data_IF_885521581062
#
_entry.id   IF_885521581062
#
_cell.length_a   1.000
_cell.length_b   1.000
_cell.length_c   1.000
_cell.angle_alpha   90.00
_cell.angle_beta   90.00
_cell.angle_gamma   90.00
#
_symmetry.space_group_name_H-M   'P 1'
#
loop_
_entity.id
_entity.type
_entity.pdbx_description
1 polymer ?
#
# COMPACT_ATOMS: atom_id res chain seq x y z
N UNK A 1 8.82 -20.33 -4.78
CA UNK A 1 9.98 -18.67 -5.17
C UNK A 1 8.34 -17.13 -4.73
N UNK A 2 8.75 -16.60 -3.63
CA UNK A 2 7.77 -15.44 -3.71
C UNK A 2 8.22 -14.45 -4.78
N UNK A 3 6.71 -13.66 -5.11
CA UNK A 3 6.84 -12.65 -5.73
C UNK A 3 5.84 -11.58 -5.17
N UNK A 4 6.10 -10.50 -5.16
CA UNK A 4 5.54 -8.79 -4.74
C UNK A 4 4.74 -8.55 -5.66
N UNK A 5 3.33 -8.71 -5.60
CA UNK A 5 2.41 -7.57 -6.44
C UNK A 5 2.02 -6.44 -5.66
N UNK A 6 1.87 -5.30 -6.78
CA UNK A 6 0.88 -3.87 -6.42
C UNK A 6 -0.39 -4.41 -7.12
N UNK A 7 -1.60 -4.39 -6.33
CA UNK A 7 -2.84 -4.32 -6.80
C UNK A 7 -3.46 -3.17 -6.46
N UNK A 8 -3.94 -2.06 -7.81
CA UNK A 8 -4.59 -0.88 -7.84
C UNK A 8 -6.36 -1.42 -7.65
N UNK A 9 -6.90 -0.42 -6.68
CA UNK A 9 -8.47 -0.33 -6.72
C UNK A 9 -8.73 1.34 -6.89
N UNK A 10 -9.88 1.17 -7.46
CA UNK A 10 -10.43 2.94 -6.98
C UNK A 10 -11.51 3.17 -6.82
N UNK A 11 -12.04 4.14 -6.34
CA UNK A 11 -13.64 3.89 -6.12
C UNK A 11 -14.32 4.09 -7.79
N UNK A 12 -16.04 3.92 -7.33
CA UNK A 12 -16.76 4.45 -8.97
C UNK A 12 -16.30 5.55 -8.97
N UNK A 13 -16.01 6.05 -10.41
CA UNK A 13 -16.11 7.22 -10.97
C UNK A 13 -17.21 7.97 -10.68
N UNK A 14 -17.07 9.26 -10.18
CA UNK A 14 -18.51 10.17 -9.91
C UNK A 14 -18.46 11.37 -11.04
N UNK A 15 -19.48 12.09 -10.94
CA UNK A 15 -19.79 12.69 -12.27
C UNK A 15 -19.34 14.11 -11.56
N UNK A 16 -19.17 14.35 -10.83
CA UNK A 16 -18.96 15.90 -9.82
C UNK A 16 -17.53 16.32 -9.40
N UNK A 17 -16.65 14.87 -10.07
CA UNK A 17 -15.41 15.09 -9.39
C UNK A 17 -14.20 14.53 -10.37
N UNK A 18 -12.95 15.09 -10.76
CA UNK A 18 -12.60 14.46 -11.51
C UNK A 18 -11.36 13.64 -11.05
N UNK A 19 -10.82 13.74 -9.85
CA UNK A 19 -10.07 13.01 -9.34
C UNK A 19 -10.77 11.44 -8.26
N UNK A 20 -10.25 10.76 -8.41
CA UNK A 20 -10.88 9.55 -7.88
C UNK A 20 -10.08 8.89 -6.38
N UNK A 21 -10.20 8.73 -5.37
CA UNK A 21 -9.65 7.83 -4.54
C UNK A 21 -9.22 6.16 -4.96
N UNK A 22 -8.06 5.98 -4.72
CA UNK A 22 -7.28 4.93 -5.24
C UNK A 22 -6.48 4.05 -4.18
N UNK A 23 -6.67 2.97 -4.31
CA UNK A 23 -5.62 2.12 -3.19
C UNK A 23 -4.87 1.45 -3.82
N UNK A 24 -3.72 0.93 -3.27
CA UNK A 24 -2.77 0.20 -3.89
C UNK A 24 -2.37 -0.52 -2.41
N UNK A 25 -2.53 -1.83 -2.92
CA UNK A 25 -2.28 -2.76 -2.04
C UNK A 25 -0.81 -4.08 -2.14
N UNK A 26 0.24 -3.94 -1.58
CA UNK A 26 1.10 -4.61 -2.01
C UNK A 26 1.25 -5.99 -0.84
N UNK A 27 1.31 -7.11 -2.07
CA UNK A 27 0.65 -8.32 -1.42
C UNK A 27 1.97 -9.17 -2.00
N UNK A 28 2.12 -10.01 -0.69
CA UNK A 28 3.29 -11.27 -1.51
C UNK A 28 2.51 -12.64 -1.44
N UNK A 29 3.01 -13.35 -2.85
CA UNK A 29 2.30 -14.47 -3.05
C UNK A 29 3.41 -15.75 -3.36
N UNK A 30 3.98 -16.99 -2.74
CA UNK A 30 4.26 -17.81 -2.91
C UNK A 30 3.74 -18.81 -4.30
N UNK A 31 4.57 -18.89 -5.12
CA UNK A 31 4.27 -19.31 -6.72
C UNK A 31 5.16 -20.13 -7.10
N UNK A 32 5.21 -21.07 -8.09
CA UNK A 32 6.10 -21.77 -8.83
C UNK A 32 6.32 -20.67 -10.16
N UNK A 33 5.74 -19.74 -11.11
CA UNK A 33 6.01 -19.12 -11.93
C UNK A 33 5.61 -17.61 -11.42
N UNK A 34 6.51 -16.19 -12.28
CA UNK A 34 5.21 -15.28 -12.43
C UNK A 34 3.96 -15.34 -13.22
N UNK A 35 3.70 -16.22 -13.46
CA UNK A 35 2.49 -16.30 -14.66
C UNK A 35 1.12 -17.02 -13.24
N UNK A 36 1.62 -17.88 -12.68
CA UNK A 36 1.07 -18.33 -11.31
C UNK A 36 0.82 -16.80 -10.46
N UNK A 37 1.84 -16.92 -9.78
CA UNK A 37 1.97 -15.78 -9.18
C UNK A 37 0.82 -14.30 -9.35
N UNK A 38 1.15 -14.12 -10.89
CA UNK A 38 -0.08 -12.87 -11.54
C UNK A 38 -1.56 -13.50 -11.19
N UNK A 39 -2.38 -14.44 -11.82
CA UNK A 39 -3.10 -15.25 -11.28
C UNK A 39 -3.76 -14.88 -10.04
N UNK A 40 -2.89 -15.70 -9.15
CA UNK A 40 -3.10 -15.01 -7.22
C UNK A 40 -3.78 -14.14 -7.13
N UNK A 41 -2.65 -12.94 -7.68
CA UNK A 41 -2.99 -11.45 -7.43
C UNK A 41 -4.16 -11.31 -7.84
N UNK A 42 -4.29 -11.29 -9.41
CA UNK A 42 -5.68 -11.09 -9.85
C UNK A 42 -6.75 -11.49 -9.19
N UNK A 43 -6.79 -12.68 -8.56
CA UNK A 43 -8.21 -13.85 -7.85
C UNK A 43 -8.03 -12.58 -5.99
N UNK A 44 -6.58 -12.74 -5.46
CA UNK A 44 -6.72 -11.95 -4.38
C UNK A 44 -7.47 -10.44 -4.53
N UNK A 45 -7.35 -9.30 -5.70
CA UNK A 45 -7.79 -8.30 -5.92
C UNK A 45 -9.33 -8.20 -6.30
N UNK A 46 -9.53 -9.35 -6.46
CA UNK A 46 -11.09 -9.44 -7.40
C UNK A 46 -11.74 -9.84 -5.84
N UNK A 47 -11.65 -10.35 -5.30
CA UNK A 47 -12.26 -10.93 -3.36
C UNK A 47 -11.91 -10.18 -2.45
N UNK A 48 -10.53 -9.41 -2.36
CA UNK A 48 -10.73 -8.56 -1.77
C UNK A 48 -11.28 -6.81 -2.30
N UNK A 49 -12.28 -6.61 -3.48
CA UNK A 49 -13.05 -5.79 -3.73
C UNK A 49 -14.10 -6.20 -3.81
N UNK A 50 -14.55 -7.65 -3.36
CA UNK A 50 -15.98 -8.23 -3.67
C UNK A 50 -16.53 -7.86 -1.89
N UNK A 51 -15.75 -8.13 -1.28
CA UNK A 51 -15.74 -8.04 0.50
C UNK A 51 -16.50 -6.90 0.64
N UNK A 52 -17.64 -6.63 1.66
CA UNK A 52 -18.44 -5.55 2.23
C UNK A 52 -17.59 -5.30 3.16
N UNK A 53 -17.41 -3.74 3.71
CA UNK A 53 -18.06 -2.84 3.02
C UNK A 53 -17.99 -2.10 2.15
N UNK A 54 -16.54 -2.54 1.06
CA UNK A 54 -15.99 -2.07 0.30
C UNK A 54 -16.62 -1.79 -0.84
N UNK A 55 -16.01 -0.19 -1.21
CA UNK A 55 -16.62 0.73 -2.55
C UNK A 55 -15.78 0.38 -3.66
N UNK A 56 -14.44 0.03 -3.43
CA UNK A 56 -12.87 -0.02 -4.39
C UNK A 56 -13.70 -0.88 -5.18
N UNK A 57 -13.38 -0.46 -6.75
CA UNK A 57 -13.24 -1.62 -7.57
C UNK A 57 -11.86 -2.16 -8.39
N UNK A 58 -11.60 -3.15 -8.37
CA UNK A 58 -10.58 -3.81 -8.83
C UNK A 58 -9.93 -2.96 -10.44
N UNK A 59 -8.49 -2.59 -10.03
CA UNK A 59 -8.65 -2.06 -11.48
C UNK A 59 -7.77 -3.19 -11.99
N UNK A 60 -6.75 -3.97 -11.39
CA UNK A 60 -5.71 -4.44 -12.19
C UNK A 60 -4.30 -4.53 -11.09
N UNK A 61 -2.97 -5.63 -11.41
CA UNK A 61 -2.01 -5.61 -11.21
C UNK A 61 -1.00 -4.77 -11.94
N UNK A 62 -0.47 -3.86 -10.97
CA UNK A 62 0.67 -2.56 -11.81
C UNK A 62 1.99 -3.08 -12.02
N UNK A 63 2.45 -3.68 -10.84
CA UNK A 63 3.83 -4.28 -10.85
C UNK A 63 3.89 -5.47 -10.49
N UNK A 64 4.66 -6.41 -10.53
CA UNK A 64 5.17 -8.36 -9.97
C UNK A 64 6.33 -8.13 -9.96
N UNK A 65 7.08 -8.37 -9.23
CA UNK A 65 8.20 -8.38 -8.96
C UNK A 65 8.81 -9.98 -8.26
N UNK A 66 9.65 -10.54 -8.39
CA UNK A 66 10.17 -11.70 -8.31
C UNK A 66 11.19 -11.20 -7.12
N UNK A 67 10.68 -12.22 -6.02
CA UNK A 67 11.68 -11.52 -4.49
C UNK A 67 12.90 -12.56 -4.17
N UNK A 68 12.42 -13.80 -4.38
CA UNK A 68 13.43 -14.95 -4.62
C UNK A 68 12.72 -16.11 -3.41
N UNK A 69 13.50 -17.33 -3.19
CA UNK A 69 12.93 -18.24 -2.59
C UNK A 69 12.65 -17.98 -0.71
N UNK A 70 12.80 -16.85 -0.33
CA UNK A 70 12.77 -16.56 0.90
C UNK A 70 12.49 -15.53 1.06
N UNK A 71 11.50 -15.61 2.06
CA UNK A 71 11.09 -14.59 3.25
C UNK A 71 11.47 -14.32 4.13
N UNK A 72 12.53 -13.41 5.12
CA UNK A 72 12.47 -13.09 6.33
C UNK A 72 13.24 -11.97 6.49
N UNK A 73 13.71 -12.20 7.95
CA UNK A 73 14.11 -10.89 8.88
C UNK A 73 15.10 -10.57 8.04
N UNK A 74 15.09 -8.88 7.45
CA UNK A 74 16.37 -8.33 6.45
C UNK A 74 16.32 -8.45 5.27
N UNK A 75 15.47 -9.12 4.42
CA UNK A 75 15.10 -9.50 2.93
C UNK A 75 14.61 -8.85 1.90
N UNK A 76 15.30 -7.72 1.73
CA UNK A 76 15.02 -6.98 0.74
C UNK A 76 13.34 -7.23 -0.58
N UNK A 77 12.17 -6.14 -0.05
CA UNK A 77 11.41 -7.04 -0.59
C UNK A 77 11.34 -6.40 -2.37
N UNK A 78 11.23 -5.00 -2.40
CA UNK A 78 11.87 -4.16 -3.79
C UNK A 78 12.26 -3.40 -3.38
N UNK A 79 13.00 -2.68 -4.61
CA UNK A 79 13.79 -1.44 -4.76
C UNK A 79 13.71 -0.08 -5.54
N UNK A 80 13.61 0.66 -5.68
CA UNK A 80 13.58 1.85 -6.49
C UNK A 80 15.15 2.65 -6.71
N UNK A 81 15.41 3.14 -8.17
CA UNK A 81 16.26 4.01 -8.52
C UNK A 81 15.47 5.46 -8.41
N UNK A 82 16.24 6.46 -8.14
CA UNK A 82 15.54 7.83 -7.93
C UNK A 82 16.40 9.06 -8.33
N UNK A 83 16.12 9.77 -9.19
CA UNK A 83 16.98 11.41 -8.74
C UNK A 83 16.01 12.35 -7.76
N UNK A 84 16.91 12.92 -7.29
CA UNK A 84 16.65 14.41 -6.43
C UNK A 84 17.43 15.23 -6.55
N UNK A 85 17.03 16.63 -7.21
CA UNK A 85 18.05 17.69 -6.71
C UNK A 85 18.48 18.05 -5.41
N UNK A 86 19.61 18.35 -4.83
CA UNK A 86 19.84 18.66 -3.67
C UNK A 86 19.35 17.57 -2.66
N UNK A 87 19.81 16.60 -2.87
CA UNK A 87 19.13 15.91 -2.04
C UNK A 87 20.28 15.75 -0.68
N UNK A 88 21.18 16.07 -0.44
CA UNK A 88 21.69 16.20 0.91
C UNK A 88 21.16 17.05 1.80
N UNK A 89 20.62 17.89 0.76
CA UNK A 89 20.21 19.12 1.72
C UNK A 89 18.89 19.16 2.37
N UNK A 90 17.92 18.10 1.66
CA UNK A 90 16.78 17.55 1.65
C UNK A 90 16.26 16.57 2.57
N UNK A 91 17.76 15.84 3.33
CA UNK A 91 17.47 14.46 4.04
C UNK A 91 16.41 14.49 4.95
N UNK A 92 16.22 15.62 5.69
CA UNK A 92 15.45 15.85 6.74
C UNK A 92 13.87 15.77 5.95
N UNK A 93 13.38 16.32 4.74
CA UNK A 93 12.25 15.74 4.66
C UNK A 93 11.48 14.29 3.49
N UNK A 94 12.90 14.07 3.53
CA UNK A 94 13.09 12.60 3.27
C UNK A 94 12.89 11.41 3.78
N UNK A 95 13.87 11.97 4.63
CA UNK A 95 13.87 10.68 6.03
C UNK A 95 13.41 11.70 7.24
N UNK A 96 12.08 11.24 8.04
CA UNK A 96 11.30 11.77 9.01
C UNK A 96 11.95 11.34 10.46
N UNK A 97 11.62 11.91 11.27
CA UNK A 97 12.70 11.33 12.59
C UNK A 97 11.59 10.21 13.23
N UNK A 98 12.09 8.95 13.10
CA UNK A 98 11.70 7.53 13.71
C UNK A 98 10.49 7.65 14.24
N UNK A 99 10.23 8.78 15.51
CA UNK A 99 8.62 9.13 16.13
C UNK A 99 7.97 9.48 15.48
N UNK A 100 8.09 9.87 13.77
CA UNK A 100 7.00 10.30 13.11
C UNK A 100 6.47 9.06 11.83
N UNK A 101 7.64 8.04 12.36
CA UNK A 101 7.32 7.19 11.08
C UNK A 101 5.79 6.07 11.16
N UNK A 102 4.93 6.21 10.52
CA UNK A 102 3.40 5.21 10.87
C UNK A 102 3.52 4.18 11.76
N UNK A 103 4.01 3.11 11.42
CA UNK A 103 4.50 1.84 12.12
C UNK A 103 4.81 2.31 14.06
N UNK A 104 5.70 3.25 13.98
CA UNK A 104 6.02 3.80 15.39
C UNK A 104 4.85 4.58 16.24
N UNK A 105 4.09 5.39 15.40
CA UNK A 105 3.22 6.23 15.56
C UNK A 105 2.33 5.49 16.68
N UNK A 106 1.57 4.52 15.41
CA UNK A 106 0.57 3.32 15.76
C UNK A 106 0.80 2.30 17.12
N UNK A 107 2.06 2.12 17.48
CA UNK A 107 2.43 1.47 18.79
C UNK A 107 2.43 2.23 19.45
N UNK A 108 2.73 3.49 19.51
CA UNK A 108 2.34 4.29 21.06
C UNK A 108 1.39 4.79 20.93
N UNK A 109 0.08 4.47 20.05
CA UNK A 109 -0.69 5.50 20.02
C UNK A 109 -1.92 4.26 19.90
N UNK A 110 -1.55 3.03 20.46
CA UNK A 110 -2.83 1.70 19.98
C UNK A 110 -4.04 2.28 21.05
N UNK A 111 -4.10 2.13 22.42
CA UNK A 111 -4.91 2.68 23.36
C UNK A 111 -5.54 4.25 23.43
N UNK A 112 -5.27 4.92 22.24
CA UNK A 112 -5.60 6.53 22.46
C UNK A 112 -7.09 6.44 21.24
N UNK A 113 -7.53 7.15 21.39
CA UNK A 113 -8.42 7.95 19.99
C UNK A 113 -7.56 7.85 19.31
N UNK A 114 -8.45 7.55 17.75
CA UNK A 114 -7.64 8.53 16.68
C UNK A 114 -7.45 10.02 16.76
N UNK A 115 -8.49 10.40 17.09
CA UNK A 115 -8.28 12.07 17.19
C UNK A 115 -7.27 12.75 17.98
N UNK A 116 -6.56 12.09 18.42
CA UNK A 116 -5.49 12.49 19.77
C UNK A 116 -4.43 12.48 18.78
N UNK A 117 -4.35 11.80 18.04
CA UNK A 117 -2.65 11.56 16.79
C UNK A 117 -2.80 11.19 15.39
N UNK A 118 -4.24 11.80 15.02
CA UNK A 118 -4.18 12.08 13.47
C UNK A 118 -5.57 13.17 13.24
N UNK A 119 -4.88 13.52 12.14
CA UNK A 119 -6.27 15.34 11.55
C UNK A 119 -7.38 14.17 11.15
N UNK A 120 -8.01 15.71 11.30
CA UNK A 120 -9.75 15.39 10.81
C UNK A 120 -9.70 14.31 9.63
N UNK A 121 -8.60 14.84 8.46
CA UNK A 121 -8.63 14.84 6.87
C UNK A 121 -8.61 12.81 7.15
N UNK A 122 -7.07 12.81 7.88
CA UNK A 122 -7.15 11.22 7.86
C UNK A 122 -7.38 10.38 8.36
N UNK A 123 -8.70 10.79 9.64
CA UNK A 123 -9.89 10.10 9.91
C UNK A 123 -10.40 9.97 9.12
N UNK A 124 -10.97 10.69 8.30
CA UNK A 124 -12.15 11.10 7.15
C UNK A 124 -11.78 9.76 5.82
N UNK A 125 -10.36 10.09 5.42
CA UNK A 125 -9.86 9.31 4.79
C UNK A 125 -9.77 7.31 5.02
N UNK A 126 -9.54 7.17 6.35
CA UNK A 126 -9.65 5.76 7.01
C UNK A 126 -10.80 5.44 6.89
N UNK A 127 -12.30 5.86 7.06
CA UNK A 127 -13.25 5.73 7.22
C UNK A 127 -14.00 5.81 5.65
N UNK A 128 -13.65 6.37 5.05
CA UNK A 128 -13.93 6.56 3.51
C UNK A 128 -13.15 4.56 2.86
N UNK A 129 -11.74 4.30 3.14
CA UNK A 129 -11.22 3.33 2.59
C UNK A 129 -12.24 1.54 2.88
N UNK A 130 -12.42 1.81 4.54
CA UNK A 130 -12.75 1.00 5.49
C UNK A 130 -14.48 0.09 5.38
#
# INVERSE_FOLDING_TARGET
>A
MWNLAEILFAEPRQADREACHCESCNVVFDAATAGEAYRKAVAWGQDYAAEPPKVMQFLGVSHLTTIGDRLGDGVEICGRFFESEDVWDRVAELVPPSELLKAIVWEQNQDKPLGEFLTVEQIAELKRVV
#
